data_IF_143286551323
#
_entry.id   IF_143286551323
#
_cell.length_a   1.000
_cell.length_b   1.000
_cell.length_c   1.000
_cell.angle_alpha   90.00
_cell.angle_beta   90.00
_cell.angle_gamma   90.00
#
_symmetry.space_group_name_H-M   'P 1'
#
loop_
_entity.id
_entity.type
_entity.pdbx_description
1 polymer ?
#
# COMPACT_ATOMS: atom_id res chain seq x y z
N UNK A 1 21.70 20.30 -26.56
CA UNK A 1 20.07 20.21 -26.39
C UNK A 1 19.60 18.63 -26.09
N UNK A 2 20.04 18.18 -24.90
CA UNK A 2 19.32 16.69 -24.53
C UNK A 2 17.52 16.80 -25.40
N UNK A 3 17.71 15.91 -26.07
CA UNK A 3 16.14 15.44 -26.63
C UNK A 3 15.91 14.67 -25.42
N UNK A 4 15.16 15.37 -24.23
CA UNK A 4 14.48 14.42 -23.39
C UNK A 4 13.12 14.05 -24.57
N UNK A 5 12.91 12.75 -24.86
CA UNK A 5 12.13 12.32 -25.61
C UNK A 5 10.63 12.41 -24.98
N UNK A 6 9.64 13.22 -25.03
CA UNK A 6 8.24 13.72 -24.04
C UNK A 6 7.88 12.49 -24.25
N UNK A 7 7.67 12.05 -22.71
CA UNK A 7 7.15 10.58 -22.11
C UNK A 7 5.64 10.58 -22.86
N UNK A 8 5.25 9.56 -23.06
CA UNK A 8 3.96 9.51 -23.73
C UNK A 8 3.14 9.47 -22.74
N UNK A 9 2.04 10.64 -23.07
CA UNK A 9 1.06 11.07 -22.52
C UNK A 9 1.18 10.35 -21.05
N UNK A 10 0.99 11.09 -19.73
CA UNK A 10 0.77 10.09 -18.72
C UNK A 10 -0.13 9.07 -18.22
N UNK A 11 -0.23 8.20 -18.70
CA UNK A 11 -1.28 7.32 -18.00
C UNK A 11 -1.63 7.99 -16.85
N UNK A 12 -3.18 8.32 -17.30
CA UNK A 12 -3.64 9.40 -15.84
C UNK A 12 -4.39 7.92 -15.28
N UNK A 13 -4.05 7.65 -13.83
CA UNK A 13 -5.02 7.07 -12.71
C UNK A 13 -5.30 8.44 -12.74
N UNK A 14 -6.84 7.67 -12.07
CA UNK A 14 -7.99 8.43 -11.79
C UNK A 14 -7.19 8.75 -10.28
N UNK A 15 -7.76 10.07 -9.59
CA UNK A 15 -7.30 10.08 -8.04
C UNK A 15 -8.56 9.08 -7.37
N UNK A 16 -8.02 8.81 -6.67
CA UNK A 16 -8.49 7.41 -5.36
C UNK A 16 -8.42 6.67 -6.39
N UNK A 17 -7.67 6.37 -7.41
CA UNK A 17 -7.64 4.62 -8.08
C UNK A 17 -6.69 3.67 -7.09
N UNK A 18 -7.03 2.62 -7.10
CA UNK A 18 -5.85 1.94 -6.55
C UNK A 18 -5.05 1.00 -7.42
N UNK A 19 -3.37 1.12 -6.85
CA UNK A 19 -2.56 0.48 -7.75
C UNK A 19 -1.69 -0.09 -7.01
N UNK A 20 -1.19 -1.27 -7.53
CA UNK A 20 -0.22 -1.78 -7.29
C UNK A 20 1.35 -1.55 -7.46
N UNK A 21 2.11 -1.12 -6.85
CA UNK A 21 3.34 -0.82 -7.10
C UNK A 21 4.08 -2.13 -7.75
N UNK A 22 4.63 -2.56 -9.04
CA UNK A 22 5.37 -3.69 -9.10
C UNK A 22 6.76 -3.70 -8.92
N UNK A 23 7.27 -2.67 -8.45
CA UNK A 23 8.89 -2.68 -8.06
C UNK A 23 8.62 -3.63 -6.86
N UNK A 24 7.71 -2.88 -5.84
CA UNK A 24 8.08 -3.43 -4.09
C UNK A 24 7.08 -4.31 -3.95
N UNK A 25 5.75 -4.78 -4.74
CA UNK A 25 4.72 -5.40 -4.67
C UNK A 25 3.68 -4.58 -3.81
N UNK A 26 4.15 -3.59 -3.73
CA UNK A 26 2.92 -2.57 -2.35
C UNK A 26 1.81 -2.17 -3.32
N UNK A 27 0.22 -2.75 -2.16
CA UNK A 27 -0.54 -1.69 -3.31
C UNK A 27 -0.50 0.13 -2.59
N UNK A 28 -0.86 0.40 -2.94
CA UNK A 28 -0.92 1.93 -2.87
C UNK A 28 -2.56 2.55 -3.81
N UNK A 29 -3.01 4.42 -3.22
CA UNK A 29 -4.01 4.52 -3.57
C UNK A 29 -3.36 5.73 -4.20
N UNK A 30 -4.03 6.11 -5.29
CA UNK A 30 -3.59 7.16 -6.58
C UNK A 30 -4.07 8.46 -5.81
N UNK A 31 -3.12 9.25 -5.29
CA UNK A 31 -3.94 10.72 -4.87
C UNK A 31 -3.82 11.63 -5.79
N UNK A 32 -2.93 11.22 -6.48
CA UNK A 32 -2.81 12.61 -7.70
C UNK A 32 -1.81 12.24 -9.03
N UNK A 33 -1.65 12.93 -9.63
CA UNK A 33 -0.32 13.33 -10.66
C UNK A 33 0.62 13.87 -10.61
N UNK A 34 2.20 13.78 -10.08
CA UNK A 34 2.56 15.11 -10.48
C UNK A 34 4.29 15.06 -11.55
N UNK A 35 3.72 15.74 -12.88
CA UNK A 35 4.20 15.47 -13.61
C UNK A 35 4.56 13.98 -14.03
N UNK A 36 5.71 13.82 -14.90
CA UNK A 36 5.54 12.44 -15.17
C UNK A 36 5.41 11.36 -14.12
N UNK A 37 5.35 11.72 -12.85
CA UNK A 37 5.50 10.35 -11.69
C UNK A 37 4.03 10.56 -11.13
N UNK A 38 3.25 9.70 -10.49
CA UNK A 38 2.17 9.38 -9.95
C UNK A 38 2.58 9.42 -8.12
N UNK A 39 1.50 10.41 -7.53
CA UNK A 39 1.68 9.93 -6.14
C UNK A 39 0.81 9.36 -5.75
N UNK A 40 0.87 8.65 -4.57
CA UNK A 40 0.38 7.49 -4.46
C UNK A 40 0.56 7.72 -2.69
N UNK A 41 -0.52 6.69 -2.10
CA UNK A 41 -0.32 6.62 -0.52
C UNK A 41 -0.75 4.80 -0.66
N UNK A 42 0.09 4.67 0.94
CA UNK A 42 -0.41 3.43 1.56
C UNK A 42 -2.09 3.76 2.31
N UNK A 43 -2.81 2.40 1.62
CA UNK A 43 -4.06 2.16 1.98
C UNK A 43 -4.01 1.91 3.23
N UNK A 44 -4.74 2.61 4.56
CA UNK A 44 -4.66 2.60 5.77
C UNK A 44 -4.03 3.67 6.57
N UNK A 45 -3.00 4.45 5.95
CA UNK A 45 -2.77 5.31 6.05
C UNK A 45 -1.26 5.35 6.34
N UNK A 46 -0.59 6.12 6.00
CA UNK A 46 1.21 6.01 5.99
C UNK A 46 1.69 7.26 4.90
N UNK A 47 3.52 7.68 5.21
CA UNK A 47 3.74 8.04 4.09
C UNK A 47 3.67 7.81 2.33
N UNK A 48 3.27 9.22 1.61
CA UNK A 48 3.33 9.24 0.41
C UNK A 48 4.70 9.33 -0.11
N UNK A 49 4.45 8.28 -1.40
CA UNK A 49 5.54 8.32 -2.30
C UNK A 49 5.71 8.04 -3.98
N UNK A 50 5.99 9.24 -5.14
CA UNK A 50 6.23 9.08 -6.15
C UNK A 50 6.49 7.70 -6.83
N UNK A 51 5.56 6.93 -7.62
CA UNK A 51 6.38 6.04 -8.78
C UNK A 51 5.90 6.49 -10.16
N UNK A 52 7.07 5.82 -10.75
CA UNK A 52 6.54 6.15 -12.32
C UNK A 52 5.17 4.82 -13.05
N UNK A 53 4.54 6.35 -13.69
CA UNK A 53 3.15 5.41 -14.01
C UNK A 53 3.37 4.02 -14.48
N UNK A 54 4.56 3.86 -15.42
CA UNK A 54 5.14 2.29 -15.75
C UNK A 54 5.23 1.55 -14.88
N UNK A 55 5.48 1.63 -13.72
CA UNK A 55 5.88 0.88 -12.57
C UNK A 55 4.42 0.67 -11.55
N UNK A 56 3.35 1.26 -12.10
CA UNK A 56 2.00 1.17 -11.49
C UNK A 56 1.24 -0.23 -12.08
N UNK A 57 0.49 -0.89 -11.58
CA UNK A 57 -0.93 -1.68 -12.13
C UNK A 57 -1.83 -1.19 -11.40
N UNK A 58 -2.78 -2.02 -12.35
CA UNK A 58 -4.35 -1.39 -11.89
C UNK A 58 -4.57 -2.67 -10.85
N UNK A 59 -5.18 -2.34 -9.38
CA UNK A 59 -5.16 -3.35 -8.82
C UNK A 59 -6.01 -4.45 -8.91
N UNK A 60 -6.12 -5.63 -8.71
CA UNK A 60 -7.47 -6.28 -8.81
C UNK A 60 -8.60 -6.14 -8.48
N UNK A 61 -9.60 -6.76 -8.24
CA UNK A 61 -10.69 -6.98 -6.94
C UNK A 61 -9.99 -7.16 -5.79
N UNK A 62 -9.17 -8.54 -5.68
CA UNK A 62 -9.36 -9.12 -4.51
C UNK A 62 -7.89 -7.87 -4.04
N UNK A 63 -7.21 -7.70 -4.98
CA UNK A 63 -6.23 -6.35 -4.01
C UNK A 63 -6.71 -5.09 -3.61
N UNK A 64 -7.63 -4.97 -4.63
CA UNK A 64 -8.64 -3.39 -3.73
C UNK A 64 -8.97 -3.91 -2.28
N UNK A 65 -10.03 -5.33 -2.16
CA UNK A 65 -10.77 -5.52 -1.06
C UNK A 65 -9.60 -5.85 0.51
N UNK A 66 -8.61 -6.11 -0.60
CA UNK A 66 -7.01 -6.56 0.64
C UNK A 66 -7.21 -4.42 1.00
N UNK A 67 -6.70 -4.00 -0.30
CA UNK A 67 -6.40 -2.22 0.34
C UNK A 67 -7.55 -1.62 1.24
N UNK A 68 -9.19 -2.06 0.72
CA UNK A 68 -9.72 -1.17 1.72
C UNK A 68 -9.83 -2.01 3.15
N UNK A 69 -9.12 -3.03 3.39
CA UNK A 69 -8.73 -3.18 4.91
C UNK A 69 -9.56 -4.88 4.95
N UNK A 70 -8.79 -6.32 4.80
CA UNK A 70 -9.29 -7.18 5.45
C UNK A 70 -9.74 -6.83 7.15
N UNK A 71 -10.89 -7.00 7.68
CA UNK A 71 -11.23 -6.69 8.78
C UNK A 71 -10.49 -7.51 10.00
N UNK A 72 -10.05 -8.86 9.72
CA UNK A 72 -9.00 -9.77 10.58
C UNK A 72 -7.86 -8.57 10.52
N UNK A 73 -7.33 -8.23 9.05
CA UNK A 73 -6.47 -7.36 9.51
C UNK A 73 -6.41 -6.17 10.41
N UNK A 74 -7.03 -5.41 10.46
CA UNK A 74 -7.63 -4.13 10.82
C UNK A 74 -7.61 -4.61 12.47
N UNK A 75 -8.18 -5.97 12.67
CA UNK A 75 -8.80 -6.16 14.52
C UNK A 75 -7.35 -6.75 14.94
N UNK A 76 -5.96 -7.23 14.09
CA UNK A 76 -4.65 -8.12 14.65
C UNK A 76 -4.30 -7.11 14.66
N UNK A 77 -3.97 -5.72 13.78
CA UNK A 77 -3.00 -4.24 14.03
C UNK A 77 -3.64 -3.71 15.46
N UNK A 78 -5.17 -3.54 15.75
CA UNK A 78 -5.32 -2.94 16.56
C UNK A 78 -4.79 -3.83 18.20
N UNK A 79 -4.82 -4.99 18.13
CA UNK A 79 -4.83 -5.83 19.13
C UNK A 79 -2.62 -5.66 19.22
N UNK A 80 -2.54 -5.83 17.84
CA UNK A 80 -0.69 -5.64 18.27
C UNK A 80 -0.52 -3.91 18.92
N UNK A 81 -1.13 -3.26 18.45
CA UNK A 81 -1.43 -1.49 19.32
C UNK A 81 -1.35 -1.53 20.52
N UNK A 82 -2.31 -2.04 20.68
CA UNK A 82 -2.70 -2.41 21.93
C UNK A 82 -1.55 -3.06 23.15
N UNK A 83 -1.08 -4.20 22.79
CA UNK A 83 -0.07 -5.15 23.28
C UNK A 83 1.03 -4.31 23.15
N UNK A 84 1.78 -3.67 22.29
CA UNK A 84 2.77 -2.62 22.73
C UNK A 84 2.35 -1.29 23.35
N UNK A 85 1.45 -0.90 23.50
CA UNK A 85 1.23 0.75 24.44
C UNK A 85 1.05 0.13 25.51
N UNK A 86 0.94 -1.97 25.75
CA UNK A 86 0.81 -2.26 27.18
C UNK A 86 1.97 -2.44 28.18
N UNK A 87 2.59 -2.54 27.06
CA UNK A 87 4.34 -2.56 27.72
C UNK A 87 5.08 -4.09 27.97
N UNK A 88 3.59 -5.54 28.19
CA UNK A 88 3.97 -6.50 27.87
C UNK A 88 4.65 -7.36 26.85
N UNK A 89 6.51 -6.89 26.62
CA UNK A 89 6.83 -7.18 25.69
C UNK A 89 6.59 -8.89 24.82
N UNK A 90 6.15 -10.20 25.93
CA UNK A 90 6.02 -11.17 25.23
C UNK A 90 4.45 -11.24 24.69
N UNK A 91 3.57 -10.30 25.05
CA UNK A 91 2.39 -10.14 24.59
C UNK A 91 2.75 -9.10 22.76
N UNK A 92 3.29 -8.46 23.12
CA UNK A 92 3.33 -7.51 22.01
C UNK A 92 3.99 -8.22 20.77
N UNK A 93 4.71 -9.58 20.94
CA UNK A 93 5.92 -10.34 20.04
C UNK A 93 4.65 -11.29 19.46
N UNK A 94 3.93 -11.48 20.66
CA UNK A 94 2.90 -12.24 19.15
C UNK A 94 1.98 -11.65 18.76
N UNK A 95 1.39 -10.62 19.10
CA UNK A 95 0.45 -10.11 18.69
C UNK A 95 1.05 -9.65 16.98
N UNK A 96 2.51 -9.26 17.35
CA UNK A 96 3.34 -8.65 15.87
C UNK A 96 3.28 -10.31 15.14
N UNK A 97 3.49 -11.41 15.66
CA UNK A 97 3.69 -12.83 14.48
C UNK A 97 2.18 -12.49 14.05
N UNK A 98 1.16 -12.90 14.99
CA UNK A 98 -0.41 -12.41 14.98
C UNK A 98 -0.21 -12.41 13.34
N UNK A 99 0.00 -10.85 13.22
CA UNK A 99 -0.47 -9.89 12.13
C UNK A 99 0.25 -10.23 10.74
N UNK A 100 2.27 -11.16 11.24
CA UNK A 100 2.69 -11.01 10.29
C UNK A 100 2.46 -13.01 9.96
N UNK A 101 1.72 -12.99 10.31
CA UNK A 101 1.63 -14.75 9.81
C UNK A 101 -0.20 -14.57 8.87
N UNK A 102 -0.70 -13.84 9.22
CA UNK A 102 -2.22 -13.55 8.65
C UNK A 102 -2.12 -12.98 7.65
N UNK A 103 -1.14 -11.90 7.67
CA UNK A 103 -0.78 -11.58 6.06
C UNK A 103 0.08 -12.07 5.22
N UNK A 104 0.92 -12.93 5.35
CA UNK A 104 1.30 -14.12 4.49
C UNK A 104 0.62 -15.17 4.37
N UNK A 105 -0.66 -15.57 4.79
CA UNK A 105 -1.42 -16.81 4.96
C UNK A 105 -2.57 -16.26 3.93
N UNK A 106 -3.28 -15.04 4.26
CA UNK A 106 -4.04 -14.59 3.26
C UNK A 106 -4.18 -13.42 2.50
N UNK A 107 -2.71 -13.18 2.37
CA UNK A 107 -2.38 -12.36 1.59
C UNK A 107 -1.10 -12.61 0.48
N UNK A 108 -0.88 -13.87 0.35
CA UNK A 108 0.48 -13.80 -0.35
C UNK A 108 -0.24 -14.04 -2.26
#
# INVERSE_FOLDING_TARGET
MHDNPTPPEAMTYREGAYVIDTRSGRLAQVMGTMGPRVQVRRPGGGREWEVSPQALRLATREERAAAEGCAECVSLRALQRAAVDGGEKCRAVEATVAVRRHVREVHA
#
